data_IF_440127892212
#
_entry.id   IF_440127892212
#
_cell.length_a   1.000
_cell.length_b   1.000
_cell.length_c   1.000
_cell.angle_alpha   90.00
_cell.angle_beta   90.00
_cell.angle_gamma   90.00
#
_symmetry.space_group_name_H-M   'P 1'
#
loop_
_entity.id
_entity.type
_entity.pdbx_description
1 polymer ?
#
# COMPACT_ATOMS: atom_id res chain seq x y z
N UNK A 1 6.38 7.18 15.53
CA UNK A 1 5.18 6.97 14.92
C UNK A 1 5.44 7.86 13.41
N UNK A 2 5.60 7.49 11.90
CA UNK A 2 5.89 7.83 11.02
C UNK A 2 4.48 8.29 10.21
N UNK A 3 3.66 9.42 9.82
CA UNK A 3 2.02 9.62 9.60
C UNK A 3 3.06 8.86 7.82
N UNK A 4 1.74 7.86 7.60
CA UNK A 4 1.85 7.44 5.96
C UNK A 4 0.62 8.43 5.49
N UNK A 5 1.03 8.68 4.09
CA UNK A 5 -0.09 9.25 2.95
C UNK A 5 -0.20 7.62 2.13
N UNK A 6 -1.59 7.54 1.71
CA UNK A 6 -1.40 6.73 0.57
C UNK A 6 -2.62 7.48 -0.46
N UNK A 7 -2.51 7.05 -1.65
CA UNK A 7 -3.13 7.44 -2.78
C UNK A 7 -3.75 6.07 -3.62
N UNK A 8 -4.98 6.20 -3.96
CA UNK A 8 -5.48 5.04 -4.92
C UNK A 8 -5.97 5.61 -6.03
N UNK A 9 -5.29 5.47 -7.42
CA UNK A 9 -6.30 5.97 -8.33
C UNK A 9 -6.17 4.98 -10.02
N UNK A 10 -7.39 4.63 -10.50
CA UNK A 10 -7.44 3.89 -11.53
C UNK A 10 -5.87 2.34 -11.23
N UNK A 11 -6.05 2.08 -11.77
CA UNK A 11 -5.03 0.70 -11.79
C UNK A 11 -3.73 1.29 -10.60
N UNK A 12 -3.37 2.55 -10.41
CA UNK A 12 -2.27 2.45 -9.44
C UNK A 12 -2.58 3.05 -7.88
N UNK A 13 -1.74 2.47 -6.84
CA UNK A 13 -1.62 2.59 -5.62
C UNK A 13 0.00 3.56 -5.62
N UNK A 14 -0.01 4.75 -4.99
CA UNK A 14 1.07 5.49 -4.56
C UNK A 14 1.25 5.29 -2.69
N UNK A 15 2.06 4.97 -2.27
CA UNK A 15 2.31 5.24 -0.24
C UNK A 15 3.39 6.15 -0.47
N UNK A 16 3.14 7.29 0.51
CA UNK A 16 4.04 8.27 0.81
C UNK A 16 4.24 7.79 2.35
N UNK A 17 5.44 6.81 3.01
CA UNK A 17 5.71 6.92 4.35
C UNK A 17 7.00 8.31 4.89
N UNK A 18 6.08 9.04 5.86
CA UNK A 18 7.09 10.59 6.07
C UNK A 18 7.48 9.87 7.23
N UNK A 19 8.79 9.74 7.30
CA UNK A 19 9.81 9.88 8.49
C UNK A 19 10.63 10.99 8.95
N UNK A 20 10.38 11.42 10.06
CA UNK A 20 10.10 12.90 11.04
C UNK A 20 11.93 13.46 10.79
N UNK A 21 12.63 12.29 10.51
CA UNK A 21 14.02 12.57 10.30
C UNK A 21 14.98 12.13 8.91
N UNK A 22 13.96 11.56 8.07
CA UNK A 22 14.70 10.94 6.91
C UNK A 22 14.34 11.42 5.27
N UNK A 23 14.76 11.70 4.64
CA UNK A 23 13.96 11.10 3.36
C UNK A 23 12.82 10.51 3.04
N UNK A 24 11.61 10.81 2.45
CA UNK A 24 10.48 10.64 2.37
C UNK A 24 10.64 9.06 1.41
N UNK A 25 9.82 8.47 2.11
CA UNK A 25 10.17 6.32 1.25
C UNK A 25 8.60 6.93 0.02
N UNK A 26 8.52 6.93 -0.78
CA UNK A 26 7.44 6.43 -1.93
C UNK A 26 7.51 5.34 -2.39
N UNK A 27 6.84 4.58 -2.54
CA UNK A 27 6.60 3.27 -3.34
C UNK A 27 5.05 3.50 -3.87
N UNK A 28 5.16 2.81 -5.15
CA UNK A 28 4.07 2.84 -6.47
C UNK A 28 3.93 1.36 -6.71
N UNK A 29 2.72 1.22 -6.38
CA UNK A 29 1.75 -0.41 -7.13
C UNK A 29 1.54 -0.38 -8.44
N UNK A 30 1.39 -0.89 -8.88
CA UNK A 30 -0.10 -1.57 -9.96
C UNK A 30 -0.68 -2.15 -9.61
N UNK A 31 -1.89 -1.90 -9.85
CA UNK A 31 -3.02 -3.19 -9.64
C UNK A 31 -3.32 -3.79 -10.75
N UNK A 32 -3.24 -5.27 -10.17
CA UNK A 32 -3.06 -6.49 -11.12
C UNK A 32 -4.90 -6.62 -10.95
N UNK A 33 -5.06 -7.06 -9.93
CA UNK A 33 -6.58 -8.10 -9.27
C UNK A 33 -6.57 -6.79 -8.16
N UNK A 34 -8.15 -6.94 -8.16
CA UNK A 34 -9.60 -6.42 -7.18
C UNK A 34 -9.42 -7.81 -5.94
N UNK A 35 -9.03 -8.33 -5.29
CA UNK A 35 -9.53 -9.23 -4.13
C UNK A 35 -10.47 -8.96 -3.36
N UNK A 36 -10.67 -7.57 -2.36
CA UNK A 36 -11.73 -7.45 -1.81
C UNK A 36 -12.15 -6.08 -1.81
N UNK A 37 -13.29 -5.24 -2.10
CA UNK A 37 -13.51 -4.23 -2.32
C UNK A 37 -14.64 -3.58 -1.67
N UNK A 38 -14.17 -3.31 -0.05
CA UNK A 38 -15.34 -2.89 0.79
C UNK A 38 -15.02 -1.21 0.94
N UNK A 39 -15.39 -0.17 0.65
CA UNK A 39 -15.23 0.90 0.11
C UNK A 39 -16.71 1.61 0.92
N UNK A 40 -16.73 2.24 1.88
CA UNK A 40 -17.45 3.22 2.51
C UNK A 40 -16.87 4.67 2.36
N UNK A 41 -16.20 4.99 2.79
CA UNK A 41 -15.41 6.20 2.74
C UNK A 41 -13.67 5.99 3.36
N UNK A 42 -13.13 6.90 3.17
CA UNK A 42 -11.45 7.09 3.29
C UNK A 42 -11.08 6.18 4.68
N UNK A 43 -12.01 6.69 5.65
CA UNK A 43 -11.68 6.36 7.04
C UNK A 43 -12.27 5.47 7.29
N UNK A 44 -13.44 4.33 6.24
CA UNK A 44 -14.02 3.64 6.74
C UNK A 44 -13.88 2.26 5.39
N UNK A 45 -12.55 1.44 5.60
CA UNK A 45 -12.74 0.56 4.96
C UNK A 45 -11.83 -0.68 4.42
N UNK A 46 -12.37 -1.83 3.70
CA UNK A 46 -11.55 -2.91 4.11
C UNK A 46 -11.24 -3.47 2.57
N UNK A 47 -10.44 -2.79 1.42
CA UNK A 47 -9.39 -2.95 0.38
C UNK A 47 -8.44 -4.18 0.52
N UNK A 48 -8.46 -4.68 -0.47
CA UNK A 48 -7.27 -5.95 -0.91
C UNK A 48 -7.39 -6.16 -2.69
N UNK A 49 -5.95 -5.92 -2.90
CA UNK A 49 -5.19 -6.19 -3.46
C UNK A 49 -4.22 -7.02 -4.03
N UNK A 50 -4.05 -7.73 -5.32
CA UNK A 50 -2.71 -7.63 -5.98
C UNK A 50 -2.48 -6.91 -6.34
N UNK A 51 -0.95 -6.55 -6.36
CA UNK A 51 -0.14 -5.23 -6.79
C UNK A 51 1.16 -6.13 -7.10
N UNK A 52 1.96 -5.48 -8.27
CA UNK A 52 3.24 -5.40 -8.52
C UNK A 52 4.06 -3.96 -8.16
N UNK A 53 4.97 -3.86 -8.23
CA UNK A 53 5.45 -3.10 -6.96
C UNK A 53 6.84 -2.58 -8.33
N UNK A 54 7.03 -1.33 -8.23
CA UNK A 54 7.45 -0.59 -9.41
C UNK A 54 9.16 0.14 -9.25
N UNK A 55 9.58 -0.60 -9.88
CA UNK A 55 11.25 -0.37 -9.80
C UNK A 55 11.45 0.86 -10.36
N UNK A 56 12.47 1.76 -9.63
CA UNK A 56 12.41 3.01 -10.30
C UNK A 56 14.01 2.88 -11.26
N UNK A 57 15.16 2.03 -10.73
CA UNK A 57 16.20 2.05 -11.15
C UNK A 57 15.83 1.20 -12.52
N UNK A 58 15.05 0.17 -12.93
CA UNK A 58 14.69 -0.01 -14.01
C UNK A 58 13.45 0.08 -15.13
N UNK A 59 12.88 1.56 -14.14
CA UNK A 59 11.48 1.82 -14.70
C UNK A 59 10.93 0.53 -15.29
N UNK A 60 10.30 -0.11 -14.12
CA UNK A 60 9.83 -1.26 -14.73
C UNK A 60 9.06 -1.62 -13.50
N UNK A 61 8.03 -2.40 -14.11
CA UNK A 61 7.12 -3.34 -12.60
C UNK A 61 7.81 -4.58 -12.42
N UNK A 62 7.97 -5.09 -10.99
CA UNK A 62 8.36 -5.91 -10.76
C UNK A 62 7.61 -7.42 -11.55
N UNK A 63 7.94 -8.47 -11.20
CA UNK A 63 7.03 -9.73 -12.34
C UNK A 63 6.38 -10.57 -10.95
N UNK A 64 6.58 -10.35 -9.94
CA UNK A 64 6.54 -11.02 -9.14
C UNK A 64 4.90 -10.18 -7.76
N UNK A 65 4.15 -11.18 -7.75
CA UNK A 65 2.87 -10.59 -7.57
C UNK A 65 2.94 -10.33 -5.71
N UNK A 66 3.00 -9.21 -5.41
CA UNK A 66 2.42 -8.89 -3.61
C UNK A 66 0.60 -8.45 -3.57
N UNK A 67 0.40 -8.73 -2.13
CA UNK A 67 -0.57 -8.34 -1.71
C UNK A 67 -0.69 -7.32 -0.92
N UNK A 68 -1.57 -6.21 -1.27
CA UNK A 68 -1.99 -5.19 0.02
C UNK A 68 -3.25 -5.01 0.53
N UNK A 69 -3.38 -5.12 2.05
CA UNK A 69 -4.37 -4.82 2.71
C UNK A 69 -4.72 -3.45 3.22
N UNK A 70 -5.75 -2.91 2.85
CA UNK A 70 -6.18 -1.60 3.52
C UNK A 70 -7.17 -1.99 4.53
N UNK A 71 -7.03 -1.71 5.88
CA UNK A 71 -7.89 -1.43 6.68
C UNK A 71 -8.16 -0.95 7.65
N UNK A 72 -9.18 0.12 7.84
CA UNK A 72 -9.68 1.42 8.31
C UNK A 72 -11.10 1.57 8.60
N UNK A 73 -11.16 1.34 10.39
CA UNK A 73 -12.33 1.82 10.95
C UNK A 73 -12.12 3.27 11.84
N UNK A 74 -13.10 4.18 11.46
CA UNK A 74 -13.21 5.26 12.04
C UNK A 74 -11.65 5.82 11.82
N UNK A 75 -11.27 5.99 10.95
CA UNK A 75 -10.13 6.79 10.25
C UNK A 75 -8.53 6.29 11.16
N UNK A 76 -8.60 5.04 11.67
CA UNK A 76 -7.55 4.55 11.94
C UNK A 76 -7.58 2.93 11.71
N UNK A 77 -6.41 2.87 11.05
CA UNK A 77 -6.22 1.43 10.54
C UNK A 77 -4.57 0.85 10.39
N UNK A 78 -4.70 -0.35 9.29
CA UNK A 78 -3.29 -0.38 8.86
C UNK A 78 -3.66 -0.72 7.82
N UNK A 79 -1.90 -0.62 6.79
CA UNK A 79 -1.87 -1.29 5.69
C UNK A 79 -0.77 -2.26 5.86
N UNK A 80 -1.51 -3.63 5.51
CA UNK A 80 -0.57 -4.56 5.55
C UNK A 80 -0.26 -4.81 3.79
N UNK A 81 1.24 -5.33 4.05
CA UNK A 81 1.72 -5.69 2.16
C UNK A 81 2.53 -6.92 2.56
N UNK A 82 2.29 -7.88 1.94
CA UNK A 82 2.85 -9.44 1.71
C UNK A 82 3.72 -9.31 0.46
N UNK A 83 4.79 -9.43 1.08
CA UNK A 83 5.39 -9.68 -0.31
C UNK A 83 5.75 -10.90 -0.95
N UNK A 84 5.81 -11.43 -1.92
CA UNK A 84 6.72 -13.12 -1.96
C UNK A 84 7.86 -13.23 -1.71
N UNK A 85 8.71 -12.23 -1.67
CA UNK A 85 10.62 -12.61 -1.25
C UNK A 85 10.31 -12.15 0.42
N UNK A 86 9.51 -11.70 0.74
CA UNK A 86 9.83 -10.89 2.55
C UNK A 86 8.82 -12.23 3.17
N UNK A 87 9.35 -12.96 4.04
CA UNK A 87 8.81 -13.58 4.99
C UNK A 87 8.11 -12.75 6.17
N UNK A 88 7.89 -11.32 6.09
CA UNK A 88 7.73 -10.54 7.03
C UNK A 88 6.59 -9.71 6.24
N UNK A 89 5.35 -9.94 6.94
CA UNK A 89 4.65 -8.99 6.68
C UNK A 89 4.95 -7.13 7.20
N UNK A 90 4.56 -6.44 6.08
CA UNK A 90 5.12 -5.16 6.64
C UNK A 90 3.33 -4.64 6.51
N UNK A 91 3.11 -3.70 8.22
CA UNK A 91 2.23 -3.40 8.94
C UNK A 91 2.58 -2.09 9.11
N UNK A 92 1.68 -1.05 8.62
CA UNK A 92 2.02 -0.16 8.69
C UNK A 92 0.47 0.86 9.47
N UNK A 93 0.49 1.78 10.38
CA UNK A 93 -0.75 2.26 11.08
C UNK A 93 -1.14 4.03 10.64
N UNK A 94 -1.52 3.99 10.18
CA UNK A 94 -2.47 4.95 10.16
C UNK A 94 -3.22 5.88 10.65
N UNK A 95 -2.71 7.28 11.49
CA UNK A 95 -3.30 8.24 12.29
C UNK A 95 -4.98 8.58 11.90
#
# INVERSE_FOLDING_TARGET
MSPLRYNIQADLIDLKIIQKEKDELFIRFKIVETLLCDFKDISNCNLKYKVLTYNEETDSYEKKVSQIEFKFSDGKGKINIQHPDLSELLVMQAL
#
